data_IF_313232815379
#
_entry.id   IF_313232815379
#
_cell.length_a   1.000
_cell.length_b   1.000
_cell.length_c   1.000
_cell.angle_alpha   90.00
_cell.angle_beta   90.00
_cell.angle_gamma   90.00
#
_symmetry.space_group_name_H-M   'P 1'
#
loop_
_entity.id
_entity.type
_entity.pdbx_description
1 polymer ?
#
# COMPACT_ATOMS: atom_id res chain seq x y z
N UNK A 1 6.59 -0.98 2.26
CA UNK A 1 5.23 -1.49 2.69
C UNK A 1 5.58 -2.02 4.26
N UNK A 2 6.45 -2.58 5.11
CA UNK A 2 6.53 -2.56 6.68
C UNK A 2 5.41 -1.32 7.26
N UNK A 3 5.90 0.13 6.99
CA UNK A 3 5.18 1.08 7.85
C UNK A 3 3.81 1.13 7.63
N UNK A 4 2.93 0.48 6.33
CA UNK A 4 1.14 0.04 6.02
C UNK A 4 0.81 -0.72 6.53
N UNK A 5 1.70 -1.84 6.41
CA UNK A 5 1.40 -2.96 7.47
C UNK A 5 1.35 -2.47 8.90
N UNK A 6 2.30 -2.60 9.47
CA UNK A 6 2.26 -1.80 10.92
C UNK A 6 0.68 -1.24 11.00
N UNK A 7 0.80 -0.15 10.43
CA UNK A 7 -0.78 1.28 10.28
C UNK A 7 -1.83 0.21 10.87
N UNK A 8 -2.08 -0.88 9.48
CA UNK A 8 -3.35 -1.84 9.34
C UNK A 8 -3.34 -2.39 10.22
N UNK A 9 -2.32 -3.27 10.50
CA UNK A 9 -2.39 -4.29 11.86
C UNK A 9 -3.07 -3.71 13.08
N UNK A 10 -1.96 -2.81 13.28
CA UNK A 10 -2.80 -1.66 14.41
C UNK A 10 -4.02 -1.54 14.58
N UNK A 11 -4.73 -0.87 13.59
CA UNK A 11 -6.12 0.11 13.24
C UNK A 11 -6.96 -1.31 13.07
N UNK A 12 -6.87 -2.54 12.19
CA UNK A 12 -7.68 -3.39 11.49
C UNK A 12 -7.63 -4.26 12.90
N UNK A 13 -6.66 -5.19 13.35
CA UNK A 13 -6.79 -5.97 14.22
C UNK A 13 -6.09 -5.80 15.21
N UNK A 14 -5.61 -4.29 15.63
CA UNK A 14 -5.19 -3.87 16.83
C UNK A 14 -4.05 -4.88 17.61
N UNK A 15 -3.29 -4.91 16.57
CA UNK A 15 -1.84 -6.07 16.62
C UNK A 15 -0.92 -4.84 15.95
N UNK A 16 0.26 -4.62 17.25
CA UNK A 16 1.81 -4.00 16.93
C UNK A 16 2.83 -5.10 16.08
N UNK A 17 2.66 -5.12 14.71
CA UNK A 17 3.57 -5.77 14.29
C UNK A 17 5.01 -5.24 14.31
N UNK A 18 5.19 -3.96 14.55
CA UNK A 18 6.67 -3.51 14.67
C UNK A 18 7.55 -3.99 13.60
N UNK A 19 6.95 -4.58 12.68
CA UNK A 19 7.96 -4.63 11.23
C UNK A 19 9.25 -4.08 10.63
N UNK A 20 9.08 -2.35 11.58
CA UNK A 20 10.12 -1.63 11.21
C UNK A 20 11.11 -1.64 12.07
N UNK A 21 11.18 -1.42 13.46
CA UNK A 21 11.92 -1.60 14.36
C UNK A 21 12.44 -2.66 15.08
N UNK A 22 12.36 -4.06 13.92
CA UNK A 22 12.78 -5.45 13.95
C UNK A 22 12.90 -6.22 14.98
N UNK A 23 12.14 -4.86 16.04
CA UNK A 23 12.06 -5.97 17.70
C UNK A 23 10.86 -7.28 17.65
N UNK A 24 10.05 -7.52 17.11
CA UNK A 24 9.05 -8.37 16.26
C UNK A 24 9.94 -9.44 15.79
N UNK A 25 10.29 -10.92 16.29
CA UNK A 25 10.66 -11.57 15.25
C UNK A 25 9.78 -12.32 13.81
N UNK A 26 8.39 -12.60 14.82
CA UNK A 26 7.51 -12.56 14.24
C UNK A 26 6.93 -11.63 12.97
N UNK A 27 6.78 -10.61 13.02
CA UNK A 27 5.79 -9.50 12.59
C UNK A 27 6.86 -9.28 11.17
N UNK A 28 8.65 -9.50 11.29
CA UNK A 28 9.33 -9.30 10.54
C UNK A 28 9.63 -10.68 9.58
N UNK A 29 9.46 -11.56 10.15
CA UNK A 29 9.41 -13.14 9.26
C UNK A 29 8.06 -12.32 7.91
N UNK A 30 6.78 -12.47 9.00
CA UNK A 30 5.29 -12.23 7.87
C UNK A 30 5.64 -11.50 6.77
N UNK A 31 6.54 -10.34 7.63
CA UNK A 31 6.44 -8.84 6.50
C UNK A 31 7.35 -9.19 5.04
N UNK A 32 8.05 -10.33 5.60
CA UNK A 32 9.30 -10.27 4.54
C UNK A 32 8.67 -11.49 3.65
N UNK A 33 7.83 -12.43 4.09
CA UNK A 33 7.17 -13.61 3.59
C UNK A 33 6.05 -13.11 2.36
N UNK A 34 5.12 -11.74 2.77
CA UNK A 34 4.26 -11.21 2.51
C UNK A 34 5.19 -10.52 1.23
N UNK A 35 5.98 -10.02 1.61
CA UNK A 35 6.40 -9.02 0.59
C UNK A 35 7.51 -10.24 -0.80
N UNK A 36 7.94 -10.49 -0.47
CA UNK A 36 8.34 -12.14 -1.27
C UNK A 36 7.26 -12.73 -2.23
N UNK A 37 6.43 -13.24 -1.83
CA UNK A 37 5.18 -13.54 -1.88
C UNK A 37 4.67 -12.90 -3.34
N UNK A 38 4.14 -11.18 -2.66
CA UNK A 38 4.11 -10.30 -3.90
C UNK A 38 5.21 -10.04 -4.85
N UNK A 39 6.27 -10.10 -4.67
CA UNK A 39 7.36 -10.71 -6.60
C UNK A 39 7.17 -11.80 -7.14
N UNK A 40 6.40 -12.62 -6.44
CA UNK A 40 6.47 -14.07 -7.37
C UNK A 40 5.28 -14.31 -7.96
N UNK A 41 3.91 -13.43 -7.54
CA UNK A 41 2.55 -13.18 -7.95
C UNK A 41 2.42 -12.79 -9.51
N UNK A 42 3.05 -11.87 -9.66
CA UNK A 42 3.21 -10.91 -11.14
C UNK A 42 4.07 -12.10 -12.25
N UNK A 43 4.70 -12.99 -12.03
CA UNK A 43 5.36 -14.03 -12.54
C UNK A 43 4.16 -15.22 -13.35
N UNK A 44 3.03 -15.28 -12.37
CA UNK A 44 2.09 -16.11 -12.98
C UNK A 44 1.11 -15.38 -13.78
N UNK A 45 1.02 -14.44 -14.15
CA UNK A 45 0.54 -13.84 -15.14
C UNK A 45 0.96 -13.53 -16.52
N UNK A 46 2.42 -13.91 -16.60
CA UNK A 46 3.37 -13.81 -17.48
C UNK A 46 3.92 -15.58 -18.19
N UNK A 47 4.27 -16.18 -17.00
CA UNK A 47 4.62 -17.67 -17.12
C UNK A 47 3.40 -18.75 -17.07
N UNK A 48 2.84 -19.17 -18.46
CA UNK A 48 1.61 -19.61 -18.34
C UNK A 48 2.17 -21.07 -17.91
N UNK A 49 3.75 -21.71 -17.84
CA UNK A 49 3.92 -23.23 -16.80
C UNK A 49 3.85 -23.10 -16.04
N UNK A 50 3.62 -21.99 -14.92
CA UNK A 50 3.54 -21.75 -13.68
C UNK A 50 3.03 -23.05 -13.12
N UNK A 51 1.58 -23.59 -13.77
CA UNK A 51 0.80 -24.55 -12.88
C UNK A 51 1.66 -25.67 -13.48
N UNK A 52 2.56 -26.05 -13.82
CA UNK A 52 3.36 -27.10 -13.99
C UNK A 52 4.47 -27.08 -13.16
N UNK A 53 4.99 -25.85 -12.62
CA UNK A 53 6.33 -25.29 -11.64
C UNK A 53 5.61 -25.40 -10.22
N UNK A 54 4.36 -25.50 -10.28
CA UNK A 54 3.61 -25.62 -9.00
C UNK A 54 3.13 -27.11 -8.70
N UNK A 55 2.74 -27.52 -9.68
CA UNK A 55 3.05 -28.98 -9.58
C UNK A 55 3.63 -30.06 -9.30
N UNK A 56 5.22 -29.49 -9.91
CA UNK A 56 6.61 -30.37 -9.97
C UNK A 56 7.41 -29.55 -8.34
N UNK A 57 6.62 -28.55 -7.41
CA UNK A 57 7.02 -27.52 -6.52
C UNK A 57 8.48 -27.26 -6.57
N UNK A 58 9.02 -27.20 -7.90
CA UNK A 58 9.93 -26.23 -8.27
C UNK A 58 10.21 -25.06 -8.05
N UNK A 59 11.34 -24.29 -7.69
CA UNK A 59 12.04 -22.48 -7.79
C UNK A 59 11.05 -21.79 -7.16
N UNK A 60 10.45 -20.41 -7.65
CA UNK A 60 9.57 -19.86 -7.51
C UNK A 60 8.63 -20.32 -6.87
N UNK A 61 8.21 -21.07 -6.99
CA UNK A 61 6.44 -21.37 -6.89
C UNK A 61 6.73 -22.19 -5.28
N UNK A 62 7.63 -23.14 -5.02
CA UNK A 62 8.15 -23.69 -3.83
C UNK A 62 8.46 -22.75 -3.08
N UNK A 63 8.99 -21.27 -3.55
CA UNK A 63 9.76 -20.27 -2.69
C UNK A 63 8.24 -19.67 -1.93
N UNK A 64 7.05 -19.70 -3.19
CA UNK A 64 6.28 -19.07 -3.16
C UNK A 64 5.18 -19.90 -1.90
N UNK A 65 5.10 -21.43 -2.06
CA UNK A 65 4.49 -22.47 -1.53
C UNK A 65 4.76 -22.36 0.32
N UNK A 66 6.19 -22.12 0.71
CA UNK A 66 6.43 -21.48 1.45
C UNK A 66 6.20 -20.44 2.56
N UNK A 67 6.39 -19.41 2.13
CA UNK A 67 6.02 -17.84 2.04
C UNK A 67 4.41 -17.98 2.52
N UNK A 68 3.77 -18.72 2.02
CA UNK A 68 1.91 -18.75 1.81
C UNK A 68 2.00 -19.81 3.05
N UNK A 69 2.81 -20.66 3.49
CA UNK A 69 2.21 -21.61 4.78
C UNK A 69 3.08 -20.44 5.94
N UNK A 70 3.70 -19.25 6.32
CA UNK A 70 4.29 -18.46 7.13
C UNK A 70 3.25 -17.58 6.97
N UNK A 71 2.57 -17.11 6.13
CA UNK A 71 1.38 -16.25 6.04
C UNK A 71 0.31 -16.98 6.95
N UNK A 72 -0.13 -17.65 6.57
CA UNK A 72 -1.46 -18.73 6.82
C UNK A 72 -1.43 -18.63 8.26
N UNK A 73 -0.31 -19.46 8.82
CA UNK A 73 0.50 -19.45 10.07
C UNK A 73 -0.63 -18.38 10.71
N UNK A 74 0.24 -16.96 10.57
CA UNK A 74 0.58 -15.95 11.25
C UNK A 74 -1.34 -15.19 11.18
N UNK A 75 -1.91 -15.37 10.48
CA UNK A 75 -3.19 -15.17 9.53
C UNK A 75 -4.03 -15.91 10.60
N UNK A 76 -3.81 -17.26 10.59
CA UNK A 76 -4.50 -18.33 11.77
C UNK A 76 -4.27 -17.91 12.68
N UNK A 77 -3.50 -17.46 13.23
CA UNK A 77 -3.15 -17.01 14.66
C UNK A 77 -3.95 -15.50 15.22
N UNK A 78 -3.47 -14.63 14.40
CA UNK A 78 -4.69 -13.59 14.61
C UNK A 78 -6.04 -13.69 14.24
N UNK A 79 -6.65 -14.41 13.22
CA UNK A 79 -8.42 -14.97 13.45
C UNK A 79 -8.85 -15.31 14.62
N UNK A 80 -7.77 -16.33 15.46
CA UNK A 80 -8.27 -16.97 17.09
C UNK A 80 -8.05 -16.16 17.98
N UNK A 81 -7.52 -15.04 17.79
CA UNK A 81 -6.68 -14.01 18.65
C UNK A 81 -8.09 -12.89 18.47
N UNK A 82 -8.79 -12.55 17.60
CA UNK A 82 -10.10 -12.00 16.89
C UNK A 82 -10.99 -12.65 17.56
N UNK A 83 -11.17 -13.58 17.10
CA UNK A 83 -12.57 -14.49 17.52
C UNK A 83 -12.69 -14.50 19.04
N UNK A 84 -11.83 -14.50 19.83
CA UNK A 84 -12.15 -14.07 21.50
C UNK A 84 -12.12 -12.66 21.67
N UNK A 85 -12.31 -11.77 20.71
CA UNK A 85 -12.07 -10.84 21.01
C UNK A 85 -13.94 -10.24 20.52
N UNK A 86 -14.44 -10.91 19.76
CA UNK A 86 -15.15 -10.09 18.33
C UNK A 86 -16.60 -10.10 19.19
N UNK A 87 -17.01 -9.51 20.37
CA UNK A 87 -18.26 -9.03 20.86
C UNK A 87 -18.49 -7.86 20.92
N UNK A 88 -18.15 -7.23 20.08
CA UNK A 88 -19.18 -6.05 20.08
C UNK A 88 -19.03 -4.91 18.64
N UNK A 89 -19.92 -4.65 17.84
CA UNK A 89 -20.56 -3.75 16.98
C UNK A 89 -19.55 -3.63 15.90
N UNK A 90 -20.08 -2.98 14.55
CA UNK A 90 -20.27 -2.71 13.50
C UNK A 90 -20.84 -1.10 13.34
N UNK A 91 -19.72 -0.10 12.34
CA UNK A 91 -20.71 0.63 11.83
C UNK A 91 -20.41 1.14 10.33
N UNK A 92 -21.07 1.71 9.54
CA UNK A 92 -21.72 2.18 8.43
C UNK A 92 -21.00 3.67 7.53
N UNK A 93 -20.82 4.30 6.57
CA UNK A 93 -21.40 4.35 5.35
C UNK A 93 -20.87 4.90 4.29
N UNK A 94 -22.01 5.19 3.25
CA UNK A 94 -21.77 5.84 1.77
C UNK A 94 -21.32 7.19 1.65
N UNK A 95 -20.66 7.77 0.43
CA UNK A 95 -21.55 8.54 -0.31
C UNK A 95 -20.17 9.26 -1.71
N UNK A 96 -21.46 9.61 -2.35
CA UNK A 96 -21.24 9.82 -4.12
C UNK A 96 -21.13 11.15 -5.03
N UNK A 97 -20.28 11.36 -5.24
CA UNK A 97 -21.06 12.64 -6.48
C UNK A 97 -19.78 12.94 -7.86
N UNK A 98 -20.29 13.39 -8.44
CA UNK A 98 -19.96 13.27 -10.22
C UNK A 98 -19.48 15.20 -9.98
N UNK A 99 -18.17 15.14 -10.83
CA UNK A 99 -17.84 16.28 -11.63
C UNK A 99 -16.92 15.92 -12.73
N UNK A 100 -17.47 16.91 -14.03
CA UNK A 100 -16.46 16.85 -15.03
C UNK A 100 -15.26 17.37 -15.44
N UNK A 101 -13.98 16.95 -15.87
CA UNK A 101 -13.37 17.36 -15.50
C UNK A 101 -12.15 17.75 -16.62
N UNK A 102 -11.37 18.86 -16.78
CA UNK A 102 -10.74 19.40 -18.11
C UNK A 102 -9.47 18.50 -18.12
N UNK A 103 -9.30 17.89 -19.68
CA UNK A 103 -8.14 17.06 -20.12
C UNK A 103 -7.22 17.69 -20.32
N UNK A 104 -6.27 17.78 -19.21
CA UNK A 104 -4.70 18.26 -19.95
C UNK A 104 -3.85 17.14 -19.81
N UNK A 105 -2.49 17.47 -20.39
CA UNK A 105 -1.43 16.32 -20.10
C UNK A 105 -1.22 15.57 -18.80
N UNK A 106 -1.50 13.84 -19.27
CA UNK A 106 -1.69 13.40 -17.93
C UNK A 106 -0.07 13.07 -17.60
N UNK A 107 0.93 13.37 -17.98
CA UNK A 107 2.61 12.85 -17.49
C UNK A 107 3.00 13.94 -16.68
N UNK A 108 2.71 15.02 -16.46
CA UNK A 108 3.38 16.06 -15.43
C UNK A 108 2.34 16.39 -14.41
N UNK A 109 3.17 16.09 -13.55
CA UNK A 109 2.49 16.08 -12.14
C UNK A 109 2.33 17.98 -11.53
N UNK A 110 1.14 17.81 -11.34
CA UNK A 110 0.52 18.96 -11.23
C UNK A 110 -1.31 18.94 -10.39
N UNK A 111 -0.55 19.12 -9.15
CA UNK A 111 -2.06 19.72 -8.17
C UNK A 111 -2.72 20.09 -8.21
N UNK A 112 -2.85 21.02 -8.47
CA UNK A 112 -3.36 22.26 -8.77
C UNK A 112 -4.51 21.63 -9.97
N UNK A 113 -4.35 21.16 -10.48
CA UNK A 113 -5.39 20.39 -11.57
C UNK A 113 -6.93 19.83 -10.49
N UNK A 114 -6.34 19.66 -9.56
CA UNK A 114 -7.85 19.18 -8.64
C UNK A 114 -8.55 20.22 -8.16
N UNK A 115 -7.89 21.73 -8.22
CA UNK A 115 -8.69 22.78 -7.71
C UNK A 115 -9.41 23.53 -8.38
N UNK A 116 -10.77 23.95 -8.39
CA UNK A 116 -11.73 25.20 -8.96
C UNK A 116 -10.69 26.64 -8.98
N UNK A 117 -11.25 27.51 -9.84
CA UNK A 117 -10.91 29.04 -9.97
C UNK A 117 -11.18 29.91 -8.57
N UNK A 118 -11.49 28.65 -7.54
CA UNK A 118 -11.61 29.35 -5.47
C UNK A 118 -10.52 28.73 -4.97
N UNK A 119 -9.76 28.25 -5.80
CA UNK A 119 -8.61 27.33 -5.46
C UNK A 119 -9.19 26.34 -4.08
N UNK A 120 -10.71 25.78 -4.17
CA UNK A 120 -10.87 24.82 -3.26
C UNK A 120 -10.85 23.27 -4.06
N UNK A 121 -10.54 22.62 -3.68
CA UNK A 121 -10.58 21.03 -3.90
C UNK A 121 -11.58 20.36 -4.32
N UNK A 122 -11.44 20.05 -5.59
CA UNK A 122 -12.84 19.27 -6.32
C UNK A 122 -12.40 17.49 -6.16
N UNK A 123 -13.68 16.97 -4.98
CA UNK A 123 -13.57 15.60 -5.56
C UNK A 123 -13.92 15.11 -6.69
N UNK A 124 -13.46 14.30 -7.40
CA UNK A 124 -14.18 13.60 -8.47
C UNK A 124 -14.51 12.21 -8.52
N UNK A 125 -15.14 12.16 -9.05
CA UNK A 125 -15.65 10.42 -9.24
C UNK A 125 -15.02 9.71 -9.38
N UNK A 126 -14.96 8.53 -8.44
CA UNK A 126 -13.61 7.02 -8.23
C UNK A 126 -13.65 6.56 -9.69
N UNK A 127 -15.06 6.61 -10.63
CA UNK A 127 -15.02 5.79 -11.73
C UNK A 127 -14.26 6.54 -12.57
N UNK A 128 -13.67 7.65 -12.49
CA UNK A 128 -12.95 8.36 -13.39
C UNK A 128 -11.30 8.68 -12.80
N UNK A 129 -11.04 8.64 -11.63
CA UNK A 129 -10.15 8.18 -10.62
C UNK A 129 -9.83 7.17 -10.06
N UNK A 130 -9.45 5.93 -10.07
CA UNK A 130 -9.88 4.83 -9.68
C UNK A 130 -8.88 4.48 -8.55
N UNK A 131 -8.46 5.20 -7.54
CA UNK A 131 -6.88 5.02 -7.21
C UNK A 131 -7.56 3.91 -6.02
N UNK A 132 -8.61 4.15 -5.47
CA UNK A 132 -9.02 3.19 -4.45
C UNK A 132 -10.27 2.18 -4.81
N UNK A 133 -10.20 2.07 -6.65
CA UNK A 133 -11.59 1.63 -6.91
C UNK A 133 -12.89 2.12 -6.84
N UNK A 134 -13.76 1.86 -7.69
CA UNK A 134 -15.23 2.19 -7.41
C UNK A 134 -16.07 1.57 -7.08
N UNK A 135 -17.74 2.01 -7.04
CA UNK A 135 -18.67 0.83 -6.59
C UNK A 135 -19.07 0.42 -5.29
N UNK A 136 -19.64 -0.62 -5.33
CA UNK A 136 -19.76 -1.48 -3.64
C UNK A 136 -18.64 -1.75 -2.96
N UNK A 137 -17.80 -2.38 -4.01
CA UNK A 137 -16.27 -2.73 -3.58
C UNK A 137 -15.22 -1.61 -3.40
N UNK A 138 -15.48 -0.25 -3.54
CA UNK A 138 -14.52 0.48 -3.04
C UNK A 138 -13.71 0.26 -2.41
N UNK A 139 -12.07 0.73 -2.18
CA UNK A 139 -11.53 0.28 -0.99
C UNK A 139 -11.87 0.73 0.60
N UNK A 140 -12.32 -0.13 1.29
CA UNK A 140 -12.66 -0.20 2.72
C UNK A 140 -12.26 1.00 3.72
N UNK A 141 -10.58 0.78 3.65
CA UNK A 141 -9.91 1.98 4.06
C UNK A 141 -9.20 3.15 3.20
N UNK A 142 -10.20 3.60 2.35
CA UNK A 142 -10.65 5.14 1.54
C UNK A 142 -9.62 6.17 2.19
N UNK A 143 -10.98 6.34 3.30
CA UNK A 143 -10.73 7.45 3.80
C UNK A 143 -9.66 7.23 5.33
N UNK A 144 -9.09 6.09 5.82
CA UNK A 144 -8.19 6.42 6.56
C UNK A 144 -7.01 6.87 5.96
N UNK A 145 -6.99 6.10 4.91
CA UNK A 145 -5.88 6.11 3.74
C UNK A 145 -5.25 7.74 3.88
N UNK A 146 -6.10 8.08 3.18
CA UNK A 146 -6.49 9.76 3.01
C UNK A 146 -6.05 10.75 4.41
N UNK A 147 -6.50 10.23 5.10
CA UNK A 147 -6.13 10.66 6.29
C UNK A 147 -4.71 10.56 7.31
N UNK A 148 -4.01 9.41 6.78
CA UNK A 148 -2.69 9.04 6.94
C UNK A 148 -2.14 9.59 6.43
N UNK A 149 -1.78 10.04 4.90
CA UNK A 149 -1.20 10.70 4.00
C UNK A 149 -1.15 12.28 4.53
N UNK A 150 -2.35 12.45 4.11
CA UNK A 150 -2.58 14.46 4.82
C UNK A 150 -1.57 14.73 6.21
N UNK A 151 -2.01 13.67 6.90
CA UNK A 151 -1.16 13.72 8.62
C UNK A 151 0.37 13.36 7.96
N UNK A 152 0.50 12.56 7.73
CA UNK A 152 2.15 12.19 7.43
C UNK A 152 3.13 13.35 6.19
N UNK A 153 2.38 13.58 5.31
CA UNK A 153 2.50 14.52 4.12
C UNK A 153 2.87 16.03 5.11
N UNK A 154 1.60 16.57 5.54
CA UNK A 154 1.78 17.67 6.58
C UNK A 154 3.08 17.98 7.62
N UNK A 155 3.26 17.27 8.18
CA UNK A 155 4.27 16.59 9.69
C UNK A 155 5.61 16.81 8.43
N UNK A 156 5.76 15.97 7.77
CA UNK A 156 7.20 15.82 7.02
C UNK A 156 7.37 17.00 6.25
N UNK A 157 6.61 17.75 5.72
CA UNK A 157 6.55 19.27 4.64
C UNK A 157 6.72 20.20 5.49
N UNK A 158 6.14 20.33 6.85
CA UNK A 158 6.27 20.96 7.86
C UNK A 158 7.53 21.11 8.86
N UNK A 159 8.08 19.75 8.94
CA UNK A 159 9.04 20.35 9.68
C UNK A 159 10.27 19.54 9.07
N UNK A 160 10.28 19.62 7.41
CA UNK A 160 11.78 19.09 6.43
C UNK A 160 11.68 19.77 5.43
N UNK A 161 12.45 20.60 4.70
CA UNK A 161 12.60 20.00 3.38
C UNK A 161 13.72 19.03 2.67
N UNK A 162 12.71 18.45 1.21
CA UNK A 162 13.58 17.20 0.92
C UNK A 162 14.26 17.48 -0.60
N UNK A 163 15.67 17.21 -0.66
CA UNK A 163 16.03 16.95 -2.14
C UNK A 163 17.00 16.34 -2.78
N UNK A 164 16.49 15.80 -3.31
CA UNK A 164 17.16 13.93 -4.37
C UNK A 164 18.18 13.90 -4.14
N UNK A 165 19.31 12.87 -3.63
CA UNK A 165 20.37 12.40 -3.64
C UNK A 165 21.08 12.50 -4.80
N UNK A 166 20.42 11.89 -6.01
CA UNK A 166 21.00 12.07 -7.44
C UNK A 166 19.58 12.80 -8.55
N UNK A 167 19.78 14.19 -8.72
CA UNK A 167 18.44 14.52 -9.47
C UNK A 167 18.64 13.85 -10.78
N UNK A 168 19.73 13.25 -11.54
CA UNK A 168 19.97 12.63 -12.87
C UNK A 168 19.38 11.16 -12.95
N UNK A 169 19.27 10.40 -11.62
CA UNK A 169 19.00 9.27 -12.04
C UNK A 169 17.74 9.20 -12.45
N UNK A 170 17.24 7.88 -13.10
CA UNK A 170 16.45 7.62 -14.05
C UNK A 170 15.87 6.65 -12.89
N UNK A 171 14.67 6.53 -12.55
CA UNK A 171 13.77 5.74 -10.75
C UNK A 171 13.23 4.48 -12.47
N UNK A 172 14.08 3.81 -11.86
CA UNK A 172 12.92 2.11 -12.19
C UNK A 172 12.32 2.11 -11.28
N UNK A 173 11.29 0.75 -11.51
CA UNK A 173 10.40 0.08 -11.11
C UNK A 173 10.37 -1.22 -11.03
N UNK A 174 10.05 -2.14 -9.88
CA UNK A 174 9.66 -3.23 -9.70
C UNK A 174 8.51 -3.64 -10.13
N UNK A 175 8.36 -4.56 -11.00
CA UNK A 175 7.23 -5.55 -10.89
C UNK A 175 6.75 -6.33 -9.46
N UNK A 176 5.68 -5.67 -9.46
CA UNK A 176 5.29 -6.47 -7.98
C UNK A 176 3.71 -5.80 -8.15
N UNK A 177 2.71 -6.53 -7.19
CA UNK A 177 1.17 -6.29 -6.91
C UNK A 177 1.10 -4.74 -6.59
N UNK A 178 1.81 -4.32 -5.75
CA UNK A 178 2.13 -2.50 -5.87
C UNK A 178 2.93 -1.46 -6.65
N UNK A 179 2.90 -0.99 -7.33
CA UNK A 179 4.35 -0.39 -8.06
C UNK A 179 5.11 0.12 -6.35
N UNK A 180 6.76 -0.49 -7.37
CA UNK A 180 7.52 0.09 -6.21
C UNK A 180 8.90 0.56 -6.61
N UNK A 181 9.85 1.59 -6.51
CA UNK A 181 10.57 2.04 -6.61
C UNK A 181 12.08 0.86 -6.59
N UNK A 182 12.83 0.85 -7.79
CA UNK A 182 13.45 -0.21 -7.62
C UNK A 182 14.79 0.27 -6.96
N UNK A 183 15.69 -0.02 -5.80
CA UNK A 183 16.39 0.03 -5.16
C UNK A 183 16.45 1.61 -4.22
N UNK A 184 15.16 1.96 -3.77
CA UNK A 184 14.36 3.00 -3.42
C UNK A 184 14.47 4.53 -3.78
N UNK A 185 14.00 5.47 -3.13
CA UNK A 185 14.26 6.39 -3.46
C UNK A 185 14.95 7.53 -2.76
N UNK A 186 16.34 8.01 -2.88
CA UNK A 186 17.03 8.58 -1.67
C UNK A 186 17.03 9.99 -1.91
N UNK A 187 16.73 10.28 -0.44
CA UNK A 187 16.55 11.90 -0.43
C UNK A 187 17.39 12.60 0.41
N UNK A 188 18.02 13.87 0.70
CA UNK A 188 18.27 14.67 1.27
C UNK A 188 17.08 15.33 2.36
N UNK A 189 16.71 15.23 3.82
CA UNK A 189 16.49 15.66 4.73
C UNK A 189 16.41 17.27 5.45
N UNK A 190 16.32 18.39 5.54
CA UNK A 190 16.86 19.37 5.84
C UNK A 190 15.90 19.69 7.10
N UNK A 191 16.17 20.13 7.91
CA UNK A 191 14.87 20.79 8.89
C UNK A 191 14.82 22.27 8.43
N UNK A 192 13.27 21.86 8.36
CA UNK A 192 12.61 23.63 7.59
C UNK A 192 12.44 24.74 8.73
N UNK A 193 13.33 25.44 8.80
CA UNK A 193 13.14 26.71 9.68
C UNK A 193 12.28 27.83 9.75
#
# INVERSE_FOLDING_TARGET
MKSTMDSIFKVAFGVELDSICRSSVEGTTFANAFDDSSTVTPRRYVDVSWKIKRWLNIGAEAKLKKNIQVIDAFVQELINRKIEQASSSKLDDRDNDNSHMKKDNAEKYRPERWLNDDEVFQSVSPFKFPVFQAGPRICLEKEFSYRQMKIFSAVLLGCFTFKLSDEKRSVNYRTMINIRIDGGLHLHAFPRS
#
